data_IF_516263849446
#
_entry.id   IF_516263849446
#
_cell.length_a   1.000
_cell.length_b   1.000
_cell.length_c   1.000
_cell.angle_alpha   90.00
_cell.angle_beta   90.00
_cell.angle_gamma   90.00
#
_symmetry.space_group_name_H-M   'P 1'
#
loop_
_entity.id
_entity.type
_entity.pdbx_description
1 polymer ?
#
# COMPACT_ATOMS: atom_id res chain seq x y z
N UNK A 1 11.08 -20.51 -24.27
CA UNK A 1 10.31 -21.76 -23.85
C UNK A 1 10.46 -23.28 -23.81
N UNK A 2 11.64 -23.70 -23.57
CA UNK A 2 11.69 -24.76 -24.33
C UNK A 2 12.15 -25.40 -22.15
N UNK A 3 13.19 -24.48 -21.77
CA UNK A 3 13.52 -25.20 -20.10
C UNK A 3 12.55 -24.56 -19.50
N UNK A 4 11.69 -23.81 -19.01
CA UNK A 4 10.62 -23.83 -18.42
C UNK A 4 9.44 -24.75 -18.65
N UNK A 5 8.89 -25.50 -19.78
CA UNK A 5 8.26 -26.22 -20.22
C UNK A 5 8.93 -27.89 -19.50
N UNK A 6 10.12 -27.56 -19.70
CA UNK A 6 11.05 -28.79 -19.08
C UNK A 6 11.08 -29.06 -17.75
N UNK A 7 10.99 -28.45 -16.82
CA UNK A 7 11.50 -28.11 -15.38
C UNK A 7 10.24 -28.21 -14.55
N UNK A 8 9.02 -27.46 -15.30
CA UNK A 8 7.73 -27.59 -14.58
C UNK A 8 6.67 -28.27 -15.21
N UNK A 9 6.56 -28.75 -16.57
CA UNK A 9 5.80 -30.12 -16.70
C UNK A 9 4.27 -28.85 -16.94
N UNK A 10 4.02 -27.94 -16.57
CA UNK A 10 3.25 -27.35 -16.01
C UNK A 10 2.98 -26.42 -16.88
N UNK A 11 2.01 -26.23 -17.79
CA UNK A 11 1.13 -25.44 -18.93
C UNK A 11 0.96 -23.91 -18.03
N UNK A 12 1.27 -23.10 -18.74
CA UNK A 12 1.38 -21.73 -18.47
C UNK A 12 0.02 -21.28 -17.34
N UNK A 13 -1.10 -21.69 -17.43
CA UNK A 13 -2.06 -21.81 -16.79
C UNK A 13 -1.89 -22.32 -15.28
N UNK A 14 -1.22 -23.53 -15.13
CA UNK A 14 -1.17 -24.47 -13.54
C UNK A 14 0.49 -23.67 -13.49
N UNK A 15 0.97 -22.61 -13.78
CA UNK A 15 1.79 -22.05 -13.03
C UNK A 15 0.91 -20.68 -12.46
N UNK A 16 0.55 -20.31 -12.70
CA UNK A 16 -0.15 -19.43 -12.28
C UNK A 16 -0.88 -19.56 -11.19
N UNK A 17 -1.60 -20.93 -11.52
CA UNK A 17 -2.49 -21.09 -10.30
C UNK A 17 -1.78 -21.72 -9.27
N UNK A 18 -0.34 -22.62 -9.51
CA UNK A 18 0.66 -22.55 -8.15
C UNK A 18 0.72 -21.28 -7.57
N UNK A 19 1.42 -20.24 -8.78
CA UNK A 19 1.95 -19.17 -7.79
C UNK A 19 0.67 -18.44 -7.00
N UNK A 20 -0.36 -18.73 -7.61
CA UNK A 20 -1.94 -18.19 -6.92
C UNK A 20 -1.91 -18.57 -5.47
N UNK A 21 -1.99 -19.91 -5.62
CA UNK A 21 -2.35 -20.66 -4.41
C UNK A 21 -1.04 -20.82 -3.29
N UNK A 22 0.09 -21.08 -3.82
CA UNK A 22 1.02 -20.15 -2.70
C UNK A 22 1.10 -18.77 -1.90
N UNK A 23 0.81 -18.08 -2.90
CA UNK A 23 0.64 -16.50 -2.39
C UNK A 23 -0.83 -16.82 -0.90
N UNK A 24 -1.52 -16.67 -1.78
CA UNK A 24 -2.81 -17.25 -0.65
C UNK A 24 -3.24 -18.07 0.61
N UNK A 25 -2.02 -18.95 0.39
CA UNK A 25 -1.48 -19.99 1.69
C UNK A 25 -0.84 -19.64 2.44
N UNK A 26 0.35 -19.00 2.06
CA UNK A 26 1.39 -18.17 2.98
C UNK A 26 0.68 -17.01 3.50
N UNK A 27 -0.44 -16.40 2.83
CA UNK A 27 -1.03 -15.01 3.20
C UNK A 27 -2.11 -15.22 4.25
N UNK A 28 -2.67 -16.55 4.50
CA UNK A 28 -2.84 -17.44 5.34
C UNK A 28 -2.26 -17.23 6.90
N UNK A 29 -1.12 -18.25 6.20
CA UNK A 29 -0.28 -18.40 7.60
C UNK A 29 0.30 -16.95 8.43
N UNK A 30 0.31 -15.93 7.59
CA UNK A 30 0.73 -14.59 8.17
C UNK A 30 -0.32 -13.97 8.80
N UNK A 31 -1.66 -14.06 8.33
CA UNK A 31 -2.67 -12.91 8.90
C UNK A 31 -2.99 -14.23 10.60
N UNK A 32 -2.87 -15.38 10.39
CA UNK A 32 -2.71 -16.12 12.00
C UNK A 32 -1.72 -15.81 12.62
N UNK A 33 -0.33 -15.53 12.07
CA UNK A 33 0.54 -15.74 12.81
C UNK A 33 1.27 -13.83 13.07
N UNK A 34 0.88 -13.08 12.36
CA UNK A 34 1.15 -11.49 12.71
C UNK A 34 1.57 -10.82 13.60
N UNK A 35 1.67 -11.24 14.73
CA UNK A 35 1.98 -11.12 16.30
C UNK A 35 2.88 -12.16 16.07
N UNK A 36 3.67 -12.89 16.07
CA UNK A 36 4.20 -13.96 16.23
C UNK A 36 6.08 -13.46 15.59
N UNK A 37 6.72 -13.77 16.46
CA UNK A 37 8.10 -13.77 15.46
C UNK A 37 8.20 -14.60 14.41
N UNK A 38 7.84 -15.48 13.84
CA UNK A 38 7.56 -16.26 12.93
C UNK A 38 7.07 -15.21 11.43
N UNK A 39 6.54 -14.75 11.87
CA UNK A 39 6.38 -13.54 10.58
C UNK A 39 6.97 -12.98 9.61
N UNK A 40 7.71 -12.26 9.92
CA UNK A 40 9.05 -11.45 9.19
C UNK A 40 9.68 -13.35 8.47
N UNK A 41 9.95 -14.78 9.09
CA UNK A 41 10.11 -15.81 8.35
C UNK A 41 9.40 -15.93 6.95
N UNK A 42 7.90 -15.93 7.67
CA UNK A 42 6.67 -16.24 6.48
C UNK A 42 6.52 -15.04 5.08
N UNK A 43 7.05 -13.65 5.83
CA UNK A 43 7.47 -12.75 4.34
C UNK A 43 8.28 -13.00 3.11
N UNK A 44 9.71 -13.41 4.24
CA UNK A 44 10.99 -13.71 3.71
C UNK A 44 10.79 -15.12 2.85
N UNK A 45 9.94 -15.94 3.16
CA UNK A 45 9.13 -17.16 2.41
C UNK A 45 8.30 -16.40 1.05
N UNK A 46 7.68 -15.66 1.91
CA UNK A 46 6.69 -14.79 0.61
C UNK A 46 7.30 -14.21 -0.83
N UNK A 47 8.57 -13.44 -0.03
CA UNK A 47 9.09 -12.65 -1.61
C UNK A 47 10.33 -13.82 -1.78
N UNK A 48 10.11 -14.59 -1.29
CA UNK A 48 11.36 -15.97 -1.65
C UNK A 48 10.68 -16.11 -2.95
N UNK A 49 9.17 -16.63 -2.47
CA UNK A 49 8.95 -18.05 -3.89
C UNK A 49 8.40 -16.92 -5.21
N UNK A 50 7.76 -15.83 -4.47
CA UNK A 50 7.21 -14.80 -5.52
C UNK A 50 8.42 -14.44 -6.46
N UNK A 51 10.04 -14.37 -5.93
CA UNK A 51 10.96 -13.84 -6.94
C UNK A 51 11.10 -15.37 -7.61
N UNK A 52 10.96 -16.37 -6.88
CA UNK A 52 11.79 -17.49 -7.48
C UNK A 52 10.76 -18.41 -8.51
N UNK A 53 9.28 -17.79 -8.71
CA UNK A 53 8.19 -18.10 -9.40
C UNK A 53 8.33 -17.14 -10.54
N UNK A 54 9.24 -15.66 -10.53
CA UNK A 54 9.22 -14.36 -11.49
C UNK A 54 10.88 -14.70 -12.09
N UNK A 55 11.83 -15.27 -11.50
CA UNK A 55 12.56 -15.88 -12.87
C UNK A 55 12.38 -17.14 -13.25
N UNK A 56 11.63 -18.21 -13.07
CA UNK A 56 11.99 -19.47 -12.79
C UNK A 56 10.39 -19.56 -14.63
N UNK A 57 9.58 -18.19 -14.33
CA UNK A 57 8.44 -18.44 -15.69
C UNK A 57 8.13 -17.03 -15.95
N UNK A 58 8.84 -16.01 -15.05
CA UNK A 58 8.29 -14.37 -15.55
C UNK A 58 8.47 -13.92 -17.40
N UNK A 59 10.18 -14.69 -17.60
CA UNK A 59 10.07 -14.13 -19.12
C UNK A 59 9.02 -14.69 -19.74
N UNK A 60 8.55 -15.63 -19.60
CA UNK A 60 7.65 -16.44 -21.09
C UNK A 60 5.83 -16.08 -20.60
N UNK A 61 5.63 -15.60 -19.08
CA UNK A 61 4.14 -15.57 -19.02
C UNK A 61 4.10 -14.02 -19.10
N UNK A 62 3.12 -12.84 -18.79
CA UNK A 62 2.70 -11.55 -18.85
C UNK A 62 1.72 -11.91 -17.36
N UNK A 63 0.89 -13.46 -17.65
CA UNK A 63 0.02 -13.14 -16.66
C UNK A 63 0.75 -13.55 -15.30
N UNK A 64 1.80 -13.86 -14.95
CA UNK A 64 2.42 -14.48 -14.11
C UNK A 64 3.55 -13.61 -13.46
N UNK A 65 3.89 -12.47 -14.15
CA UNK A 65 4.37 -11.56 -14.04
C UNK A 65 3.79 -10.77 -13.32
N UNK A 66 2.57 -10.18 -13.99
CA UNK A 66 1.60 -9.17 -13.09
C UNK A 66 0.92 -10.02 -11.81
N UNK A 67 0.25 -10.93 -11.42
CA UNK A 67 0.68 -11.89 -10.37
C UNK A 67 1.33 -11.51 -9.36
N UNK A 68 2.69 -11.82 -9.91
CA UNK A 68 4.34 -12.27 -9.30
C UNK A 68 4.08 -10.28 -8.90
N UNK A 69 3.87 -9.40 -9.50
CA UNK A 69 4.02 -7.93 -8.81
C UNK A 69 2.74 -7.61 -7.93
N UNK A 70 1.68 -7.99 -8.34
CA UNK A 70 0.44 -7.68 -7.25
C UNK A 70 0.70 -8.45 -6.15
N UNK A 71 1.39 -9.44 -6.09
CA UNK A 71 1.81 -10.25 -4.78
C UNK A 71 2.62 -9.39 -4.44
N UNK A 72 3.43 -9.11 -4.78
CA UNK A 72 5.11 -8.34 -4.22
C UNK A 72 4.20 -7.45 -3.64
N UNK A 73 3.32 -5.95 -4.19
CA UNK A 73 2.72 -5.02 -3.74
C UNK A 73 2.41 -5.47 -2.19
N UNK A 74 1.49 -6.05 -2.31
CA UNK A 74 0.34 -6.57 -1.45
C UNK A 74 1.29 -6.92 -0.39
N UNK A 75 2.57 -7.99 -0.67
CA UNK A 75 3.30 -8.40 1.01
C UNK A 75 3.63 -6.82 1.36
N UNK A 76 4.45 -6.20 0.58
CA UNK A 76 5.24 -5.29 0.63
C UNK A 76 4.41 -4.17 1.92
N UNK A 77 2.89 -3.75 1.43
CA UNK A 77 1.87 -3.23 2.03
C UNK A 77 1.99 -4.02 3.34
N UNK A 78 1.65 -4.98 3.30
CA UNK A 78 1.47 -5.90 5.07
C UNK A 78 2.41 -6.19 5.40
N UNK A 79 3.39 -6.39 4.99
CA UNK A 79 4.91 -6.10 6.08
C UNK A 79 5.09 -5.29 6.81
N UNK A 80 4.56 -4.04 5.84
CA UNK A 80 4.90 -2.67 6.52
C UNK A 80 3.78 -2.06 7.25
N UNK A 81 2.40 -2.35 7.27
CA UNK A 81 1.13 -2.36 8.19
C UNK A 81 1.80 -2.91 9.62
N UNK A 82 1.93 -4.24 9.66
CA UNK A 82 2.49 -5.07 10.69
C UNK A 82 3.55 -4.45 11.02
N UNK A 83 4.58 -3.97 10.43
CA UNK A 83 5.59 -3.70 11.50
C UNK A 83 5.97 -2.92 11.93
N UNK A 84 5.15 -1.52 11.15
CA UNK A 84 5.23 -0.05 11.45
C UNK A 84 3.32 0.31 12.15
N UNK A 85 2.82 -0.58 12.40
CA UNK A 85 1.46 -0.86 12.82
C UNK A 85 1.37 0.42 14.26
N UNK A 86 1.79 0.22 15.20
CA UNK A 86 1.84 1.02 16.41
C UNK A 86 2.48 2.34 16.36
N UNK A 87 3.40 2.75 14.96
CA UNK A 87 4.49 3.46 14.45
C UNK A 87 2.93 4.45 13.72
N UNK A 88 2.18 3.90 12.71
CA UNK A 88 1.16 3.95 11.42
C UNK A 88 0.10 4.94 12.59
N UNK A 89 -0.73 4.06 13.95
CA UNK A 89 -1.42 5.30 14.62
C UNK A 89 -0.98 6.11 14.93
N UNK A 90 0.01 6.09 15.84
CA UNK A 90 0.47 7.42 15.99
C UNK A 90 0.99 8.54 14.90
N UNK A 91 1.68 8.32 13.44
CA UNK A 91 1.51 9.22 12.50
C UNK A 91 0.31 9.38 11.82
N UNK A 92 -0.38 8.75 12.14
CA UNK A 92 -1.96 8.91 11.03
C UNK A 92 -2.82 9.17 12.01
N UNK A 93 -2.62 9.45 13.19
CA UNK A 93 -3.37 10.56 14.09
C UNK A 93 -2.59 11.92 13.90
N UNK A 94 -1.40 12.15 13.74
CA UNK A 94 -0.57 13.77 13.21
C UNK A 94 -1.12 14.16 12.01
N UNK A 95 -1.29 13.29 11.02
CA UNK A 95 -1.17 13.73 9.94
C UNK A 95 -2.91 13.90 9.77
N UNK A 96 -3.76 13.23 10.44
CA UNK A 96 -5.23 13.73 10.51
C UNK A 96 -5.40 14.76 11.10
N UNK A 97 -4.70 14.72 12.48
CA UNK A 97 -4.89 16.35 13.30
C UNK A 97 -4.45 17.56 12.25
N UNK A 98 -3.51 17.40 11.55
CA UNK A 98 -2.63 18.39 10.67
C UNK A 98 -3.63 18.58 9.54
N UNK A 99 -3.92 17.56 8.68
CA UNK A 99 -5.40 18.11 8.09
C UNK A 99 -5.83 19.02 8.21
N UNK A 100 -6.97 18.22 9.51
CA UNK A 100 -7.78 18.93 10.57
C UNK A 100 -7.89 20.25 10.64
N UNK A 101 -5.96 20.96 11.70
CA UNK A 101 -5.91 22.05 11.73
C UNK A 101 -5.52 23.01 10.23
N UNK A 102 -5.14 22.45 9.26
CA UNK A 102 -5.04 22.87 7.85
C UNK A 102 -6.01 23.74 7.60
N UNK A 103 -7.30 22.73 7.58
CA UNK A 103 -8.42 23.29 7.38
C UNK A 103 -9.31 23.97 8.21
N UNK A 104 -9.39 24.37 9.34
CA UNK A 104 -9.31 25.16 10.19
C UNK A 104 -8.57 26.13 10.07
N UNK A 105 -7.92 26.20 9.92
CA UNK A 105 -6.78 27.68 9.51
C UNK A 105 -7.10 28.58 8.04
N UNK A 106 -7.51 27.26 7.51
CA UNK A 106 -8.02 27.79 6.22
C UNK A 106 -9.36 28.63 6.41
N UNK A 107 -10.11 27.58 7.79
CA UNK A 107 -11.36 28.64 7.18
C UNK A 107 -11.53 29.66 8.05
N UNK A 108 -10.63 29.96 9.51
CA UNK A 108 -10.12 30.78 10.19
C UNK A 108 -9.79 32.32 8.63
N UNK A 109 -8.71 31.97 7.96
CA UNK A 109 -8.18 33.00 7.15
C UNK A 109 -9.41 33.50 6.23
N UNK A 110 -10.29 32.42 6.10
CA UNK A 110 -11.44 32.55 5.05
C UNK A 110 -12.16 33.83 5.45
N UNK A 111 -12.89 33.32 6.67
CA UNK A 111 -13.50 34.68 7.50
C UNK A 111 -12.90 35.77 8.04
N UNK A 112 -11.88 36.08 7.93
CA UNK A 112 -10.29 37.09 8.32
C UNK A 112 -10.82 37.86 7.51
N UNK A 113 -10.56 37.13 5.92
CA UNK A 113 -10.90 38.04 4.73
C UNK A 113 -11.85 38.42 4.61
N UNK A 114 -13.45 38.14 4.56
CA UNK A 114 -14.47 38.57 4.25
C UNK A 114 -14.60 39.77 5.12
N UNK A 115 -14.56 39.81 6.46
CA UNK A 115 -14.92 40.89 7.50
C UNK A 115 -13.67 42.40 7.10
N UNK A 116 -12.65 41.51 6.65
CA UNK A 116 -12.16 43.02 6.17
C UNK A 116 -12.48 43.78 4.88
N UNK A 117 -13.18 43.39 4.16
CA UNK A 117 -13.64 43.65 2.50
C UNK A 117 -14.94 44.11 3.27
N UNK A 118 -15.46 44.13 4.71
CA UNK A 118 -16.67 44.48 4.95
C UNK A 118 -16.54 46.00 5.92
N UNK A 119 -15.19 45.97 6.61
CA UNK A 119 -14.67 47.00 7.14
C UNK A 119 -14.32 48.22 6.60
N UNK A 120 -13.72 48.00 4.91
CA UNK A 120 -13.08 49.03 4.26
C UNK A 120 -14.51 49.59 3.57
N UNK A 121 -15.35 49.02 3.75
CA UNK A 121 -16.87 49.36 2.77
C UNK A 121 -17.45 50.75 3.46
N UNK A 122 -17.35 50.30 4.99
CA UNK A 122 -18.12 51.33 6.25
C UNK A 122 -17.12 52.50 6.61
N UNK A 123 -15.50 52.38 6.11
CA UNK A 123 -14.70 53.27 6.38
C UNK A 123 -15.16 54.19 4.99
N UNK A 124 -14.71 54.18 3.97
CA UNK A 124 -15.01 54.92 2.70
C UNK A 124 -16.55 55.52 2.63
N UNK A 125 -17.10 55.37 3.24
CA UNK A 125 -18.28 56.11 3.38
C UNK A 125 -18.50 57.05 4.44
N UNK A 126 -17.67 57.16 5.30
CA UNK A 126 -17.20 58.28 6.13
C UNK A 126 -16.26 59.31 5.59
N UNK A 127 -15.64 59.30 4.51
CA UNK A 127 -14.75 60.54 4.30
C UNK A 127 -15.25 61.06 2.58
N UNK A 128 -16.92 61.37 2.14
CA UNK A 128 -17.12 61.82 1.17
C UNK A 128 -18.23 62.81 1.52
#
# INVERSE_FOLDING_TARGET
PQLADRLTGLGSGLAVESLLGFIVGVWIMQAELSEGPYFLLLAAVMFAGVVAALLMAGRDSRALRWLAYAGFILELGFVYLTLFDTMLDTAGFFFAAGISLAVLAWFISRIEKRLSEHGDAIGAGEGA
#
